data_IF_986285030441
#
_entry.id   IF_986285030441
#
_cell.length_a   1.000
_cell.length_b   1.000
_cell.length_c   1.000
_cell.angle_alpha   90.00
_cell.angle_beta   90.00
_cell.angle_gamma   90.00
#
_symmetry.space_group_name_H-M   'P 1'
#
loop_
_entity.id
_entity.type
_entity.pdbx_description
1 polymer ?
#
# COMPACT_ATOMS: atom_id res chain seq x y z
N UNK A 1 7.39 13.74 46.06
CA UNK A 1 7.56 12.75 45.29
C UNK A 1 8.74 11.67 45.17
N UNK A 2 8.79 10.65 46.03
CA UNK A 2 9.73 9.72 45.81
C UNK A 2 10.56 9.91 44.41
N UNK A 3 11.83 9.79 44.41
CA UNK A 3 12.47 9.94 42.55
C UNK A 3 12.02 8.22 42.34
N UNK A 4 12.34 7.20 43.00
CA UNK A 4 11.82 6.20 42.52
C UNK A 4 10.66 6.23 41.96
N UNK A 5 9.38 6.91 42.50
CA UNK A 5 8.04 6.68 41.76
C UNK A 5 8.42 7.46 40.51
N UNK A 6 8.94 8.75 40.49
CA UNK A 6 9.18 9.83 39.94
C UNK A 6 9.87 8.40 38.25
N UNK A 7 10.81 8.19 38.58
CA UNK A 7 11.68 7.31 37.48
C UNK A 7 10.62 6.30 36.76
N UNK A 8 9.94 5.41 38.06
CA UNK A 8 9.15 4.40 37.58
C UNK A 8 7.84 4.90 36.60
N UNK A 9 7.22 6.34 37.22
CA UNK A 9 6.39 6.84 36.15
C UNK A 9 6.92 7.18 34.61
N UNK A 10 7.92 7.44 34.71
CA UNK A 10 8.34 7.99 33.31
C UNK A 10 9.01 6.32 32.98
N UNK A 11 9.83 5.80 32.96
CA UNK A 11 9.88 4.40 32.42
C UNK A 11 8.40 3.76 32.11
N UNK A 12 7.72 4.03 32.70
CA UNK A 12 5.99 3.60 32.01
C UNK A 12 5.97 4.31 31.18
N UNK A 13 5.64 5.44 30.88
CA UNK A 13 5.36 6.12 30.13
C UNK A 13 6.03 6.12 28.67
N UNK A 14 7.33 5.83 28.66
CA UNK A 14 8.52 5.60 27.75
C UNK A 14 8.22 4.40 27.17
N UNK A 15 7.70 3.16 27.61
CA UNK A 15 7.42 2.24 27.26
C UNK A 15 6.04 1.97 26.76
N UNK A 16 5.38 2.73 27.65
CA UNK A 16 3.62 2.69 26.65
C UNK A 16 3.65 3.45 25.56
N UNK A 17 4.54 4.75 25.86
CA UNK A 17 4.76 5.44 24.52
C UNK A 17 5.40 4.62 23.13
N UNK A 18 6.10 4.02 23.71
CA UNK A 18 7.20 3.09 22.61
C UNK A 18 6.11 2.43 21.90
N UNK A 19 5.06 1.26 22.90
CA UNK A 19 3.75 0.49 22.50
C UNK A 19 3.30 1.28 21.83
N UNK A 20 2.77 2.12 21.77
CA UNK A 20 2.03 3.11 21.04
C UNK A 20 2.60 3.82 19.60
N UNK A 21 3.82 4.13 19.89
CA UNK A 21 4.86 4.73 18.19
C UNK A 21 4.99 3.13 17.40
N UNK A 22 5.14 1.80 17.68
CA UNK A 22 5.40 0.74 16.90
C UNK A 22 4.34 0.01 16.82
N UNK A 23 2.91 -0.06 17.43
CA UNK A 23 1.78 -0.65 17.22
C UNK A 23 0.64 -0.22 16.48
N UNK A 24 0.64 1.27 16.85
CA UNK A 24 -0.50 1.64 16.33
C UNK A 24 -0.51 1.96 14.92
N UNK A 25 -0.01 2.12 13.88
CA UNK A 25 0.26 1.85 12.52
C UNK A 25 -0.59 0.80 11.92
N UNK A 26 0.04 -0.57 12.67
CA UNK A 26 -0.25 -1.65 12.09
C UNK A 26 -1.76 -2.30 12.88
N UNK A 27 -2.33 -1.37 13.79
CA UNK A 27 -3.61 -1.75 14.40
C UNK A 27 -4.79 -1.15 13.49
N UNK A 28 -4.01 0.12 13.16
CA UNK A 28 -5.06 1.20 11.75
C UNK A 28 -5.03 0.41 10.80
N UNK A 29 -4.17 0.48 10.20
CA UNK A 29 -3.88 -0.64 8.75
C UNK A 29 -4.85 -1.74 8.82
N UNK A 30 -4.73 -2.58 10.33
CA UNK A 30 -5.74 -4.04 10.00
C UNK A 30 -7.15 -3.64 10.05
N UNK A 31 -7.67 -2.09 10.90
CA UNK A 31 -8.92 -2.25 10.98
C UNK A 31 -9.27 -1.38 9.69
N UNK A 32 -8.67 -0.84 8.69
CA UNK A 32 -9.37 -0.15 7.82
C UNK A 32 -9.21 -0.58 6.61
N UNK A 33 -8.29 -2.17 6.69
CA UNK A 33 -8.04 -2.59 5.30
C UNK A 33 -8.10 -3.94 5.38
N UNK A 34 -9.65 -4.18 6.04
CA UNK A 34 -10.04 -5.43 6.43
C UNK A 34 -10.33 -6.51 4.84
N UNK A 35 -10.19 -8.09 5.07
CA UNK A 35 -10.48 -9.06 4.20
C UNK A 35 -11.79 -9.64 4.87
N UNK A 36 -12.40 -9.36 4.36
CA UNK A 36 -14.25 -9.93 4.63
C UNK A 36 -14.21 -11.14 4.34
N UNK A 37 -13.56 -11.95 3.52
CA UNK A 37 -13.18 -13.36 3.14
C UNK A 37 -11.97 -13.93 2.85
N UNK A 38 -11.74 -14.65 4.04
CA UNK A 38 -10.04 -15.13 4.41
C UNK A 38 -10.77 -16.27 3.33
N UNK A 39 -8.98 -16.87 2.99
CA UNK A 39 -8.63 -18.37 2.23
C UNK A 39 -9.08 -19.51 3.46
N UNK A 40 -9.50 -20.67 2.75
CA UNK A 40 -9.14 -20.90 1.62
C UNK A 40 -10.57 -20.54 0.67
N UNK A 41 -10.22 -20.33 -0.53
CA UNK A 41 -11.79 -20.41 -1.47
C UNK A 41 -12.08 -21.18 -2.14
N UNK A 42 -13.39 -21.36 -2.40
CA UNK A 42 -13.78 -22.25 -2.87
C UNK A 42 -13.91 -21.57 -4.41
N UNK A 43 -13.30 -22.75 -5.62
CA UNK A 43 -13.91 -22.25 -6.95
C UNK A 43 -13.18 -23.45 -8.22
N UNK A 44 -14.82 -23.56 -8.74
CA UNK A 44 -14.35 -24.71 -9.47
C UNK A 44 -13.28 -24.72 -10.60
N UNK A 45 -13.05 -25.59 -11.24
CA UNK A 45 -11.65 -26.44 -11.68
C UNK A 45 -11.74 -25.59 -13.37
N UNK A 46 -12.63 -25.75 -13.78
CA UNK A 46 -13.13 -24.64 -14.88
C UNK A 46 -12.37 -23.28 -14.78
N UNK A 47 -13.05 -22.61 -13.53
CA UNK A 47 -12.56 -21.25 -13.31
C UNK A 47 -10.46 -20.89 -13.29
N UNK A 48 -10.29 -22.14 -12.35
CA UNK A 48 -9.55 -21.89 -12.26
C UNK A 48 -8.36 -22.12 -13.47
N UNK A 49 -8.77 -23.18 -14.19
CA UNK A 49 -8.29 -23.39 -15.54
C UNK A 49 -8.23 -21.85 -16.46
N UNK A 50 -9.25 -21.30 -16.82
CA UNK A 50 -9.25 -19.93 -17.30
C UNK A 50 -8.63 -18.87 -16.63
N UNK A 51 -8.82 -18.38 -15.38
CA UNK A 51 -7.92 -17.47 -14.89
C UNK A 51 -6.52 -18.05 -15.25
N UNK A 52 -5.96 -19.08 -14.82
CA UNK A 52 -4.67 -19.08 -15.28
C UNK A 52 -4.17 -18.89 -16.60
N UNK A 53 -5.30 -18.68 -17.71
CA UNK A 53 -4.84 -18.50 -19.12
C UNK A 53 -4.72 -16.75 -19.27
N UNK A 54 -5.42 -15.83 -18.04
CA UNK A 54 -5.63 -14.58 -18.46
C UNK A 54 -4.44 -13.86 -18.38
N UNK A 55 -4.63 -12.79 -18.94
CA UNK A 55 -3.46 -11.80 -18.77
C UNK A 55 -4.49 -10.77 -17.77
N UNK A 56 -4.36 -10.82 -16.19
CA UNK A 56 -5.11 -9.86 -15.23
C UNK A 56 -4.42 -8.77 -14.87
N UNK A 57 -5.28 -7.69 -15.38
CA UNK A 57 -4.82 -6.26 -14.52
C UNK A 57 -5.59 -6.02 -13.22
N UNK A 58 -5.53 -5.41 -12.39
CA UNK A 58 -5.91 -4.46 -11.72
C UNK A 58 -5.99 -2.96 -11.87
N UNK A 59 -6.85 -2.36 -11.73
CA UNK A 59 -6.90 -0.56 -12.07
C UNK A 59 -6.93 0.32 -11.31
N UNK A 60 -6.66 -0.38 -10.04
CA UNK A 60 -6.71 0.23 -8.46
C UNK A 60 -6.65 -0.35 -7.05
N UNK A 61 -5.51 0.14 -6.51
CA UNK A 61 -4.89 0.15 -4.75
C UNK A 61 -4.12 1.05 -4.24
N UNK A 62 -4.88 1.43 -3.28
CA UNK A 62 -3.89 2.21 -2.25
C UNK A 62 -3.23 1.58 -1.50
N UNK A 63 -2.41 0.48 -1.69
CA UNK A 63 -1.43 -0.23 -1.19
C UNK A 63 -0.28 0.78 -0.59
N UNK A 64 0.12 1.36 -1.52
CA UNK A 64 1.57 2.40 -1.63
C UNK A 64 0.39 3.56 0.37
N UNK A 65 -0.13 3.90 0.52
CA UNK A 65 -1.00 4.64 1.89
C UNK A 65 -0.14 4.04 2.98
N UNK A 66 0.21 2.24 3.08
CA UNK A 66 0.02 1.56 4.37
C UNK A 66 1.82 1.60 4.45
N UNK A 67 2.47 1.17 5.64
CA UNK A 67 3.85 1.21 5.88
C UNK A 67 4.13 -0.36 6.13
N UNK A 68 3.30 -1.34 4.94
CA UNK A 68 3.93 -2.79 4.68
C UNK A 68 5.36 -3.21 3.48
N UNK A 69 5.85 -3.89 3.94
CA UNK A 69 6.78 -4.41 3.01
C UNK A 69 6.36 -5.25 1.82
N UNK A 70 5.87 -4.56 1.01
CA UNK A 70 5.46 -5.54 -0.46
C UNK A 70 5.37 -6.49 -0.89
N UNK A 71 7.03 -6.89 -0.59
CA UNK A 71 7.39 -8.02 -1.12
C UNK A 71 7.60 -9.20 -0.27
N UNK A 72 7.23 -8.97 1.47
CA UNK A 72 6.40 -10.10 1.85
C UNK A 72 5.02 -10.21 1.93
N UNK A 73 4.85 -11.74 2.00
CA UNK A 73 3.30 -12.51 2.11
C UNK A 73 2.74 -11.33 3.42
N UNK A 74 2.28 -9.87 3.57
CA UNK A 74 1.52 -9.41 4.53
C UNK A 74 0.36 -10.33 5.47
N UNK A 75 0.99 -10.63 6.80
CA UNK A 75 -0.54 -10.72 7.39
C UNK A 75 -1.76 -10.06 7.40
N UNK A 76 -1.81 -8.63 6.76
CA UNK A 76 -3.22 -7.71 6.70
C UNK A 76 -2.69 -6.89 5.53
N UNK A 77 -3.90 -6.23 5.17
CA UNK A 77 -4.08 -5.65 3.76
C UNK A 77 -4.31 -7.11 2.81
N UNK A 78 -4.61 -6.20 1.63
CA UNK A 78 -5.46 -7.32 0.46
C UNK A 78 -4.42 -7.33 -0.91
N UNK A 79 -3.27 -6.29 -1.09
CA UNK A 79 -2.36 -6.63 -1.78
C UNK A 79 -0.79 -6.71 -1.69
N UNK A 80 -0.10 -7.82 -2.16
CA UNK A 80 1.22 -7.62 -2.15
C UNK A 80 1.86 -8.34 -3.28
N UNK A 81 3.06 -8.39 -3.29
CA UNK A 81 3.64 -8.75 -4.61
C UNK A 81 2.89 -10.25 -4.38
N UNK A 82 4.02 -11.16 -3.74
CA UNK A 82 3.22 -12.47 -3.40
C UNK A 82 2.15 -12.88 -3.71
N UNK A 83 1.01 -12.22 -3.27
CA UNK A 83 0.02 -12.70 -3.81
C UNK A 83 -0.54 -12.27 -5.18
N UNK A 84 -0.04 -11.06 -5.65
CA UNK A 84 -0.44 -10.94 -7.42
C UNK A 84 -0.34 -11.99 -7.83
N UNK A 85 1.63 -12.21 -7.57
CA UNK A 85 1.80 -13.46 -8.18
C UNK A 85 0.92 -14.46 -8.32
N UNK A 86 0.83 -15.32 -6.95
CA UNK A 86 -0.08 -16.28 -6.75
C UNK A 86 -1.55 -16.09 -7.35
N UNK A 87 -2.07 -15.11 -7.26
CA UNK A 87 -2.99 -14.50 -8.15
C UNK A 87 -2.97 -14.96 -9.46
N UNK A 88 -2.16 -14.84 -10.09
CA UNK A 88 -1.84 -14.27 -11.90
C UNK A 88 -2.45 -12.87 -12.04
N UNK A 89 -2.41 -12.10 -11.32
CA UNK A 89 -2.22 -10.82 -11.64
C UNK A 89 -1.20 -10.36 -12.13
N UNK A 90 -1.50 -9.74 -14.03
CA UNK A 90 -0.23 -9.29 -14.35
C UNK A 90 0.59 -7.99 -14.32
N UNK A 91 -0.74 -7.44 -14.17
CA UNK A 91 -0.34 -5.60 -14.14
C UNK A 91 -1.12 -5.54 -13.13
N UNK A 92 -0.46 -4.29 -12.11
CA UNK A 92 -1.02 -4.09 -11.04
C UNK A 92 -0.93 -2.09 -10.53
N UNK A 93 -2.10 -1.28 -11.47
CA UNK A 93 -2.25 -0.26 -10.64
C UNK A 93 -2.02 0.31 -9.45
N UNK A 94 -0.69 1.04 -8.73
CA UNK A 94 -0.88 1.58 -7.21
C UNK A 94 -0.87 2.85 -7.66
N UNK A 95 -2.25 3.10 -6.95
CA UNK A 95 -2.55 4.53 -6.82
C UNK A 95 -2.06 4.97 -5.89
N UNK A 96 -1.91 6.38 -5.87
CA UNK A 96 -1.98 7.60 -4.97
C UNK A 96 -2.59 8.11 -4.20
N UNK A 97 -2.98 8.40 -3.12
CA UNK A 97 -3.62 8.70 -2.51
C UNK A 97 -2.97 9.86 -1.75
N UNK A 98 -3.51 11.01 -1.77
CA UNK A 98 -2.90 12.12 -1.12
C UNK A 98 -3.64 12.89 -0.58
N UNK A 99 -5.08 12.90 -0.10
CA UNK A 99 -5.90 14.04 0.60
C UNK A 99 -7.25 12.73 0.35
N UNK A 100 -7.83 12.34 2.15
CA UNK A 100 -8.89 12.19 2.14
C UNK A 100 -9.72 13.29 3.05
N UNK A 101 -11.21 13.72 2.57
CA UNK A 101 -11.76 14.53 3.58
C UNK A 101 -12.79 13.39 4.48
N UNK A 102 -13.04 14.22 5.29
CA UNK A 102 -13.87 13.73 6.52
C UNK A 102 -15.77 13.21 5.87
N UNK A 103 -15.93 11.91 6.38
CA UNK A 103 -17.29 12.08 5.94
C UNK A 103 -17.81 11.75 4.27
N UNK A 104 -16.33 11.25 3.89
CA UNK A 104 -16.75 10.96 2.12
C UNK A 104 -17.81 9.99 1.99
N UNK A 105 -18.86 10.59 0.52
CA UNK A 105 -20.18 9.72 0.28
C UNK A 105 -19.88 9.68 -1.29
N UNK A 106 -20.58 8.68 -1.89
CA UNK A 106 -21.19 8.75 -3.03
C UNK A 106 -21.45 9.90 -4.02
N UNK A 107 -22.00 11.15 -3.19
CA UNK A 107 -23.14 12.18 -3.91
C UNK A 107 -22.07 13.49 -3.46
N UNK A 108 -21.67 14.14 -2.63
CA UNK A 108 -21.06 15.14 -2.55
C UNK A 108 -19.94 14.93 -1.47
N UNK A 109 -19.07 15.62 -1.76
CA UNK A 109 -17.87 15.49 -0.59
C UNK A 109 -17.24 16.86 -0.57
N UNK A 110 -16.91 17.39 0.63
CA UNK A 110 -15.85 18.74 0.93
C UNK A 110 -14.63 18.45 0.59
N UNK A 111 -13.47 19.44 0.03
CA UNK A 111 -11.74 19.78 0.88
C UNK A 111 -11.63 19.94 1.56
N UNK A 112 -12.65 20.62 2.57
CA UNK A 112 -12.09 20.84 4.03
C UNK A 112 -11.44 20.39 5.03
N UNK A 113 -11.06 19.14 4.56
CA UNK A 113 -10.55 18.69 5.72
C UNK A 113 -9.22 17.13 4.90
N UNK A 114 -8.54 16.61 5.98
CA UNK A 114 -7.80 16.05 5.67
C UNK A 114 -7.36 14.52 6.30
N UNK A 115 -7.61 13.38 6.43
CA UNK A 115 -7.72 12.27 7.31
C UNK A 115 -6.15 11.68 6.63
N UNK A 116 -5.74 11.82 5.91
CA UNK A 116 -4.38 11.62 5.53
C UNK A 116 -3.22 12.03 6.48
N UNK A 117 -2.94 13.36 6.29
CA UNK A 117 -1.87 13.92 7.49
C UNK A 117 -1.96 13.82 8.53
N UNK A 118 -2.92 12.82 9.59
CA UNK A 118 -3.23 11.93 10.73
C UNK A 118 -2.43 10.59 10.54
N UNK A 119 -2.48 9.80 9.28
CA UNK A 119 -1.89 8.92 8.81
C UNK A 119 -0.30 9.02 8.78
N UNK A 120 -0.02 10.11 7.94
CA UNK A 120 1.28 10.17 7.62
C UNK A 120 1.89 10.99 8.73
N UNK A 121 1.76 11.05 9.85
CA UNK A 121 2.11 11.67 11.27
C UNK A 121 2.08 9.94 12.00
N UNK A 122 1.17 9.06 11.96
CA UNK A 122 0.85 7.83 12.55
C UNK A 122 1.91 6.86 11.99
N UNK A 123 2.30 6.71 10.81
CA UNK A 123 3.20 6.28 10.19
C UNK A 123 4.57 6.37 9.85
N UNK A 124 4.46 7.99 10.25
CA UNK A 124 5.90 8.92 10.26
C UNK A 124 6.09 8.70 8.93
N UNK A 125 5.79 8.91 8.63
CA UNK A 125 6.10 9.67 6.75
C UNK A 125 6.92 11.02 6.79
N UNK A 126 8.07 11.54 6.05
CA UNK A 126 8.80 12.41 6.03
C UNK A 126 8.06 13.35 6.47
N UNK A 127 8.74 14.52 7.48
CA UNK A 127 7.79 15.98 7.51
C UNK A 127 7.14 16.74 6.94
N UNK A 128 7.89 16.26 5.33
CA UNK A 128 7.71 17.31 4.03
C UNK A 128 6.37 16.75 3.95
N UNK A 129 5.85 15.61 3.70
CA UNK A 129 4.57 15.10 3.36
C UNK A 129 3.26 15.60 4.02
N UNK A 130 3.86 16.03 5.54
CA UNK A 130 2.75 16.45 6.64
C UNK A 130 2.17 17.49 5.90
N UNK A 131 3.11 18.58 5.43
CA UNK A 131 1.98 20.15 4.93
C UNK A 131 2.12 20.11 3.18
N UNK A 132 2.53 18.88 2.60
CA UNK A 132 2.28 19.28 0.98
C UNK A 132 2.08 18.04 0.59
N UNK A 133 0.87 18.00 -0.20
CA UNK A 133 0.21 16.73 -0.91
C UNK A 133 1.42 16.48 -1.98
N UNK A 134 1.68 17.00 -2.90
CA UNK A 134 3.09 16.97 -3.84
C UNK A 134 3.95 15.51 -3.25
N UNK A 135 4.29 16.33 -1.91
CA UNK A 135 5.89 15.60 -0.99
C UNK A 135 5.17 14.15 -1.06
N UNK A 136 3.99 13.91 -0.24
CA UNK A 136 3.54 12.45 -0.19
C UNK A 136 3.14 11.65 -1.67
N UNK A 137 2.66 12.22 -2.68
CA UNK A 137 2.64 12.09 -4.12
C UNK A 137 4.41 11.14 -3.98
N UNK A 138 4.81 12.78 -4.27
CA UNK A 138 6.38 12.13 -4.28
C UNK A 138 6.92 10.42 -3.88
N UNK A 139 6.77 11.13 -2.12
CA UNK A 139 6.90 10.08 -1.16
C UNK A 139 6.53 8.61 -1.49
N UNK A 140 5.02 8.24 -1.99
CA UNK A 140 4.67 7.33 -2.79
C UNK A 140 5.32 6.83 -3.40
N UNK A 141 5.45 7.33 -4.95
CA UNK A 141 6.42 6.80 -6.04
C UNK A 141 7.25 6.44 -5.69
N UNK A 142 8.04 6.78 -5.14
CA UNK A 142 9.99 6.56 -4.21
C UNK A 142 9.61 5.14 -3.59
N UNK A 143 8.63 4.77 -2.58
CA UNK A 143 8.39 3.34 -2.26
C UNK A 143 8.22 2.20 -3.35
N UNK A 144 7.14 2.70 -4.08
CA UNK A 144 6.96 1.49 -5.10
C UNK A 144 8.42 2.06 -6.26
N UNK A 145 9.39 2.54 -6.47
CA UNK A 145 10.49 2.57 -7.07
C UNK A 145 11.14 1.52 -6.24
N UNK A 146 11.44 1.96 -4.86
CA UNK A 146 12.46 0.99 -4.13
C UNK A 146 11.52 -0.44 -3.54
N UNK A 147 10.87 -0.72 -4.02
CA UNK A 147 10.19 -2.24 -3.82
C UNK A 147 10.48 -2.61 -4.85
N UNK A 148 10.20 -2.34 -6.04
CA UNK A 148 11.08 -2.72 -7.65
C UNK A 148 12.38 -3.06 -7.36
N UNK A 149 12.88 -1.83 -7.09
CA UNK A 149 14.60 -2.58 -6.77
C UNK A 149 15.24 -3.55 -6.15
N UNK A 150 14.05 -3.61 -4.94
CA UNK A 150 14.28 -4.81 -4.00
C UNK A 150 14.34 -5.99 -4.51
N UNK A 151 13.19 -5.99 -5.28
CA UNK A 151 12.31 -7.37 -5.62
C UNK A 151 12.95 -8.34 -6.10
N UNK A 152 14.47 -8.60 -6.55
CA UNK A 152 14.90 -9.39 -7.34
C UNK A 152 13.95 -9.79 -8.78
N UNK A 153 13.62 -9.17 -9.79
CA UNK A 153 13.51 -9.25 -10.70
C UNK A 153 11.72 -9.63 -10.81
N UNK A 154 11.25 -9.69 -9.42
CA UNK A 154 9.57 -10.35 -8.89
C UNK A 154 8.60 -9.19 -9.17
N UNK A 155 9.25 -7.87 -9.29
CA UNK A 155 7.97 -6.75 -9.51
C UNK A 155 9.11 -5.86 -10.57
N UNK A 156 8.37 -4.70 -11.27
CA UNK A 156 8.81 -3.79 -12.44
C UNK A 156 7.94 -3.25 -12.15
N UNK A 157 8.45 -1.73 -12.34
CA UNK A 157 7.17 -0.28 -12.33
C UNK A 157 7.34 -0.21 -13.95
N UNK A 158 6.42 -0.15 -14.71
CA UNK A 158 6.06 -0.07 -16.49
C UNK A 158 5.80 1.61 -15.73
N UNK A 159 6.90 2.73 -17.02
CA UNK A 159 6.62 3.71 -17.11
C UNK A 159 6.36 4.62 -18.75
N UNK A 160 6.41 3.06 -19.32
CA UNK A 160 6.34 3.44 -21.09
C UNK A 160 5.53 2.24 -21.87
N UNK A 161 4.88 2.52 -22.92
CA UNK A 161 4.16 1.61 -23.52
C UNK A 161 5.41 0.19 -24.10
N UNK A 162 6.40 -0.04 -24.03
CA UNK A 162 7.24 0.01 -24.24
C UNK A 162 7.74 -1.13 -23.26
N UNK A 163 8.11 -0.51 -22.41
CA UNK A 163 8.13 -1.25 -21.02
C UNK A 163 7.39 -2.46 -20.70
N UNK A 164 6.06 -2.18 -20.65
CA UNK A 164 4.36 -2.52 -20.91
C UNK A 164 4.87 -4.12 -21.67
N UNK A 165 4.89 -3.69 -22.96
CA UNK A 165 5.53 -4.59 -23.90
C UNK A 165 6.04 -5.65 -23.95
N UNK A 166 7.15 -4.97 -23.44
CA UNK A 166 8.93 -5.88 -23.26
C UNK A 166 8.04 -7.10 -21.67
N UNK A 167 7.36 -6.11 -20.87
CA UNK A 167 6.97 -7.22 -19.72
C UNK A 167 6.11 -8.27 -20.01
N UNK A 168 5.22 -8.09 -20.66
CA UNK A 168 4.46 -8.68 -21.33
C UNK A 168 4.88 -10.42 -22.26
N UNK A 169 5.94 -9.96 -23.01
CA UNK A 169 6.71 -10.60 -23.27
C UNK A 169 7.16 -11.29 -22.89
N UNK A 170 7.96 -10.83 -21.55
CA UNK A 170 9.11 -11.41 -20.58
C UNK A 170 7.69 -12.76 -19.94
N UNK A 171 7.22 -12.12 -19.64
CA UNK A 171 6.37 -12.91 -18.66
C UNK A 171 5.77 -14.20 -19.59
N UNK A 172 5.72 -14.11 -20.65
CA UNK A 172 5.12 -15.40 -21.87
C UNK A 172 6.27 -16.22 -21.58
N UNK A 173 7.72 -16.35 -21.18
CA UNK A 173 8.98 -17.12 -21.14
C UNK A 173 8.84 -17.50 -19.96
N UNK A 174 9.03 -16.42 -18.79
CA UNK A 174 8.89 -16.83 -17.24
C UNK A 174 7.95 -16.42 -16.88
N UNK A 175 7.40 -17.28 -16.13
CA UNK A 175 6.23 -16.79 -14.48
C UNK A 175 6.76 -16.50 -13.57
N UNK A 176 5.87 -15.61 -12.43
CA UNK A 176 6.33 -15.63 -10.94
C UNK A 176 6.88 -14.10 -11.23
N UNK A 177 6.67 -13.52 -11.53
CA UNK A 177 6.81 -11.83 -11.91
C UNK A 177 5.11 -11.20 -11.99
N UNK A 178 5.33 -9.83 -11.21
CA UNK A 178 3.67 -8.70 -11.73
C UNK A 178 4.48 -7.62 -12.14
N UNK A 179 4.01 -6.29 -12.39
CA UNK A 179 4.55 -5.29 -12.46
C UNK A 179 3.23 -4.16 -12.18
N UNK A 180 3.57 -3.28 -12.15
CA UNK A 180 3.08 -1.99 -11.44
C UNK A 180 2.97 -1.03 -12.53
N UNK A 181 1.88 -0.27 -12.11
CA UNK A 181 1.44 1.31 -13.28
C UNK A 181 1.49 1.99 -11.68
N UNK A 182 2.25 3.23 -11.78
CA UNK A 182 1.54 4.47 -10.85
C UNK A 182 0.49 5.52 -11.29
N UNK A 183 -0.82 5.24 -10.84
CA UNK A 183 -1.32 6.35 -10.67
C UNK A 183 -1.70 6.92 -9.52
N UNK A 184 -2.28 8.30 -9.99
CA UNK A 184 -2.67 9.54 -8.34
C UNK A 184 -4.42 9.58 -8.63
N UNK A 185 -5.11 9.54 -7.85
CA UNK A 185 -6.04 9.48 -7.22
C UNK A 185 -6.17 11.05 -6.89
N UNK A 186 -6.93 11.89 -7.97
CA UNK A 186 -7.02 13.32 -8.07
C UNK A 186 -5.62 14.23 -8.28
N UNK A 187 -6.26 15.06 -8.80
CA UNK A 187 -4.98 16.09 -9.45
C UNK A 187 -4.43 16.93 -8.36
N UNK A 188 -4.94 17.20 -6.80
CA UNK A 188 -4.64 17.65 -6.00
C UNK A 188 -3.18 17.36 -5.53
N UNK A 189 -2.66 16.18 -6.28
CA UNK A 189 -0.80 16.09 -6.10
C UNK A 189 0.10 17.37 -7.15
N UNK A 190 -0.95 18.22 -7.47
CA UNK A 190 -0.31 18.96 -9.03
C UNK A 190 -0.14 20.52 -8.64
N UNK A 191 0.08 20.28 -7.29
CA UNK A 191 0.26 21.69 -6.83
C UNK A 191 0.97 22.19 -7.69
#
# INVERSE_FOLDING_TARGET
MNARIVAAVVVTLVLVGAGLFFFLPALADRQLNLVLVPPPYQVSERAQRLHRTLLVADLHADSLLWDRDLLAKNTRGQVDIPRLVEGNVALQAFTIVTKVPRGLNYESNTDQSDMITLLAVLERWPVATWASLKERAVYQARRLNAIASRSQGKFVVIRTAADLRSYVAGRQQESGMTAGLLGVEGAHALE
#
